data_IF_548665489595
#
_entry.id   IF_548665489595
#
_cell.length_a   1.000
_cell.length_b   1.000
_cell.length_c   1.000
_cell.angle_alpha   90.00
_cell.angle_beta   90.00
_cell.angle_gamma   90.00
#
_symmetry.space_group_name_H-M   'P 1'
#
loop_
_entity.id
_entity.type
_entity.pdbx_description
1 polymer ?
#
# COMPACT_ATOMS: atom_id res chain seq x y z
N UNK A 1 21.68 -10.99 -9.30
CA UNK A 1 21.20 -9.58 -10.13
C UNK A 1 20.25 -9.46 -8.56
N UNK A 2 20.61 -8.17 -8.10
CA UNK A 2 19.47 -7.59 -6.97
C UNK A 2 18.34 -7.83 -7.61
N UNK A 3 17.24 -8.25 -6.95
CA UNK A 3 15.80 -7.91 -6.74
C UNK A 3 15.51 -6.45 -6.50
N UNK A 4 14.86 -5.75 -7.41
CA UNK A 4 14.57 -4.57 -6.97
C UNK A 4 13.14 -4.28 -6.60
N UNK A 5 12.27 -3.44 -5.99
CA UNK A 5 10.91 -3.67 -5.74
C UNK A 5 10.42 -2.21 -6.65
N UNK A 6 9.14 -2.43 -7.40
CA UNK A 6 8.01 -1.36 -7.64
C UNK A 6 7.57 -0.39 -6.55
N UNK A 7 7.48 0.58 -6.45
CA UNK A 7 7.17 1.84 -5.81
C UNK A 7 5.54 1.89 -6.43
N UNK A 8 4.60 2.17 -5.45
CA UNK A 8 3.37 2.69 -4.76
C UNK A 8 2.88 3.64 -4.13
N UNK A 9 1.75 3.77 -4.06
CA UNK A 9 1.59 4.81 -3.63
C UNK A 9 1.43 4.81 -2.01
N UNK A 10 1.66 5.74 -1.01
CA UNK A 10 2.45 5.80 0.18
C UNK A 10 3.73 5.40 0.45
N UNK A 11 4.22 5.45 -0.67
CA UNK A 11 5.84 5.59 -0.68
C UNK A 11 6.23 6.31 -0.11
N UNK A 12 7.25 6.32 1.13
CA UNK A 12 8.08 7.17 1.82
C UNK A 12 9.40 8.13 0.60
N UNK A 13 9.55 9.28 0.76
CA UNK A 13 10.34 10.11 0.25
C UNK A 13 11.01 10.89 0.94
N UNK A 14 12.43 11.50 0.75
CA UNK A 14 12.73 12.33 1.87
C UNK A 14 14.04 12.97 0.76
N UNK A 15 14.02 14.17 0.92
CA UNK A 15 14.75 15.41 0.13
C UNK A 15 16.09 15.09 0.53
N UNK A 16 17.32 15.42 0.37
CA UNK A 16 18.38 15.72 0.85
C UNK A 16 18.79 16.60 1.47
N UNK A 17 18.09 17.47 1.25
CA UNK A 17 18.13 19.26 1.88
C UNK A 17 16.70 19.73 2.78
N UNK A 18 15.88 18.73 2.65
CA UNK A 18 15.04 18.63 3.94
C UNK A 18 15.20 17.89 5.16
N UNK A 19 13.79 18.01 6.01
CA UNK A 19 14.54 17.56 7.97
C UNK A 19 13.41 16.59 7.90
N UNK A 20 12.10 16.10 7.20
CA UNK A 20 11.23 15.99 7.29
C UNK A 20 10.96 14.97 6.40
N UNK A 21 10.08 13.80 5.84
CA UNK A 21 9.89 12.89 5.05
C UNK A 21 8.35 13.15 4.59
N UNK A 22 8.29 12.64 3.37
CA UNK A 22 6.88 12.74 2.64
C UNK A 22 6.08 11.38 2.11
N UNK A 23 5.00 11.56 2.03
CA UNK A 23 4.66 10.15 1.34
C UNK A 23 4.14 10.41 -0.07
N UNK A 24 4.28 10.05 -0.47
CA UNK A 24 3.87 9.59 -2.44
C UNK A 24 2.36 9.45 -2.94
N UNK A 25 2.10 10.82 -3.59
CA UNK A 25 0.38 10.31 -4.22
C UNK A 25 0.31 9.61 -5.85
N UNK A 26 -0.09 9.28 -6.18
CA UNK A 26 -0.26 8.40 -7.55
C UNK A 26 -1.63 8.96 -8.06
N UNK A 27 -1.29 10.13 -8.75
CA UNK A 27 -2.33 11.03 -9.44
C UNK A 27 -3.04 10.48 -10.93
N UNK A 28 -1.79 10.02 -11.67
CA UNK A 28 -1.78 9.97 -13.02
C UNK A 28 -2.28 8.80 -13.77
N UNK A 29 -2.45 7.73 -12.87
CA UNK A 29 -3.44 6.69 -13.46
C UNK A 29 -4.27 5.90 -12.01
N UNK A 30 -5.11 5.13 -12.37
CA UNK A 30 -6.08 4.68 -11.40
C UNK A 30 -6.05 2.67 -11.75
N UNK A 31 -5.42 2.08 -13.03
CA UNK A 31 -5.69 0.92 -13.24
C UNK A 31 -4.96 -0.11 -12.75
N UNK A 32 -3.83 0.32 -12.70
CA UNK A 32 -2.62 -0.65 -12.26
C UNK A 32 -2.26 -0.64 -10.74
N UNK A 33 -2.53 -1.88 -10.07
CA UNK A 33 -2.69 -1.63 -8.59
C UNK A 33 -1.06 -2.65 -8.33
N UNK A 34 -0.54 -2.81 -6.59
CA UNK A 34 0.23 -3.79 -6.42
C UNK A 34 -0.35 -4.19 -4.96
N UNK A 35 -0.36 -5.52 -4.88
CA UNK A 35 -1.64 -6.04 -3.60
C UNK A 35 -3.08 -5.83 -4.25
N UNK A 36 -3.42 -6.81 -5.00
CA UNK A 36 -4.72 -6.75 -5.71
C UNK A 36 -5.94 -7.16 -4.34
N UNK A 37 -5.89 -7.19 -2.93
CA UNK A 37 -6.70 -7.53 -2.22
C UNK A 37 -7.06 -6.30 -1.33
N UNK A 38 -8.52 -5.88 -1.22
CA UNK A 38 -8.87 -4.79 -0.33
C UNK A 38 -8.96 -4.82 0.93
N UNK A 39 -8.13 -4.50 1.87
CA UNK A 39 -8.07 -2.99 1.56
C UNK A 39 -6.59 -2.13 1.28
N UNK A 40 -5.84 -3.19 0.77
CA UNK A 40 -4.31 -3.04 0.53
C UNK A 40 -4.24 -2.86 -1.05
N UNK A 41 -4.93 -2.45 -1.84
CA UNK A 41 -4.70 -1.92 -3.34
C UNK A 41 -3.82 -0.71 -3.61
N UNK A 42 -2.96 -0.72 -3.82
CA UNK A 42 -2.04 0.49 -4.13
C UNK A 42 -1.03 0.73 -5.46
N UNK A 43 -1.70 2.08 -5.74
CA UNK A 43 -1.11 2.46 -7.28
C UNK A 43 -0.24 2.55 -7.49
N UNK A 44 0.38 1.48 -8.52
CA UNK A 44 1.70 1.62 -8.58
C UNK A 44 2.56 3.25 -9.19
N UNK A 45 3.36 3.44 -9.09
CA UNK A 45 3.50 4.67 -9.26
C UNK A 45 4.63 5.31 -10.19
N UNK A 46 4.42 6.23 -10.97
CA UNK A 46 5.25 5.83 -12.17
C UNK A 46 6.37 7.07 -13.11
N UNK A 47 6.81 7.67 -14.03
CA UNK A 47 7.72 8.96 -14.38
C UNK A 47 6.82 9.79 -14.47
N UNK A 48 4.75 9.70 -14.94
CA UNK A 48 4.10 10.26 -14.81
C UNK A 48 3.53 11.04 -13.76
N UNK A 49 4.09 10.87 -12.43
CA UNK A 49 3.72 11.36 -11.31
C UNK A 49 4.58 12.47 -11.19
N UNK A 50 4.13 13.75 -11.42
CA UNK A 50 5.14 15.12 -11.49
C UNK A 50 4.43 16.07 -10.97
N UNK A 51 4.91 17.16 -10.09
CA UNK A 51 4.03 18.30 -9.74
C UNK A 51 4.38 18.16 -8.53
N UNK A 52 3.18 18.35 -7.56
CA UNK A 52 2.66 18.42 -5.89
C UNK A 52 2.30 17.04 -5.81
N UNK A 53 3.20 15.87 -6.49
CA UNK A 53 2.54 14.30 -5.76
C UNK A 53 3.11 14.09 -4.73
N UNK A 54 3.28 14.63 -3.60
CA UNK A 54 2.90 14.39 -2.37
C UNK A 54 2.13 14.61 -1.47
N UNK A 55 2.19 13.96 -0.33
CA UNK A 55 0.60 14.12 0.54
C UNK A 55 0.56 15.44 0.91
N UNK A 56 1.25 15.89 1.86
CA UNK A 56 1.88 17.64 2.29
C UNK A 56 2.46 18.41 1.51
N UNK A 57 2.80 17.99 0.24
CA UNK A 57 4.15 18.30 -0.77
C UNK A 57 5.07 19.40 0.06
N UNK A 58 5.98 18.88 0.83
CA UNK A 58 6.78 19.18 2.15
C UNK A 58 7.57 18.07 2.34
N UNK A 59 9.31 18.88 2.32
CA UNK A 59 9.95 18.08 3.20
C UNK A 59 10.71 18.53 4.28
N UNK A 60 9.77 19.60 4.87
CA UNK A 60 10.40 20.44 6.09
C UNK A 60 10.87 21.71 5.68
N UNK A 61 11.90 21.71 6.86
CA UNK A 61 12.69 23.38 5.99
C UNK A 61 13.90 23.17 5.00
N UNK A 62 13.61 23.51 4.10
CA UNK A 62 14.64 23.50 2.79
C UNK A 62 15.72 24.40 3.08
N UNK A 63 17.33 23.19 3.18
CA UNK A 63 18.24 24.18 3.83
C UNK A 63 18.65 24.73 2.23
N UNK A 64 18.18 24.60 1.09
CA UNK A 64 18.42 25.45 -0.45
C UNK A 64 17.84 26.86 -0.21
N UNK A 65 17.47 27.19 0.12
CA UNK A 65 16.60 28.46 0.89
C UNK A 65 16.90 29.06 2.36
N UNK A 66 18.16 29.37 2.35
CA UNK A 66 18.34 30.34 3.40
C UNK A 66 17.98 31.88 3.86
N UNK A 67 17.65 31.83 4.87
CA UNK A 67 16.75 33.09 5.22
C UNK A 67 18.00 34.06 5.59
N UNK A 68 17.70 35.27 5.09
CA UNK A 68 18.30 36.75 6.06
C UNK A 68 17.72 37.03 7.54
N UNK A 69 18.75 36.69 8.56
CA UNK A 69 18.77 36.42 10.19
C UNK A 69 19.24 34.79 10.26
N UNK A 70 19.33 33.84 9.55
CA UNK A 70 19.35 32.76 9.78
C UNK A 70 18.03 31.44 10.06
N UNK A 71 18.30 30.51 9.87
CA UNK A 71 17.13 29.20 9.70
C UNK A 71 16.75 29.32 7.83
N UNK A 72 15.52 28.54 7.55
CA UNK A 72 15.39 28.06 6.18
C UNK A 72 13.92 28.18 5.75
N UNK A 73 13.48 28.63 5.28
CA UNK A 73 12.63 28.38 4.21
C UNK A 73 11.47 27.34 4.60
N UNK A 74 10.37 27.35 4.45
CA UNK A 74 9.37 25.92 4.57
C UNK A 74 9.79 25.24 3.07
N UNK A 75 9.72 24.12 3.00
CA UNK A 75 9.83 23.24 1.99
C UNK A 75 8.25 23.77 1.05
N UNK A 76 8.80 23.58 -0.11
CA UNK A 76 7.50 23.19 -1.22
C UNK A 76 8.08 22.41 -2.67
N UNK A 77 7.49 21.32 -2.28
CA UNK A 77 8.57 20.14 -2.58
C UNK A 77 7.03 19.97 -4.18
N UNK A 78 8.48 20.30 -5.36
CA UNK A 78 7.83 19.55 -6.58
C UNK A 78 8.44 19.30 -7.40
N UNK A 79 7.89 18.12 -7.68
CA UNK A 79 9.02 17.17 -8.48
C UNK A 79 8.76 17.41 -10.20
N UNK A 80 10.26 17.40 -11.11
CA UNK A 80 10.04 18.20 -12.78
C UNK A 80 10.31 16.78 -13.04
N UNK A 81 11.00 15.85 -12.49
CA UNK A 81 11.48 14.46 -13.52
C UNK A 81 11.67 13.42 -12.45
N UNK A 82 11.47 12.07 -12.84
CA UNK A 82 12.42 11.06 -12.65
C UNK A 82 12.81 10.66 -13.13
N UNK A 83 14.43 9.87 -12.30
CA UNK A 83 15.29 8.83 -12.91
C UNK A 83 15.26 7.70 -12.55
N UNK A 84 16.16 6.90 -13.35
CA UNK A 84 15.93 5.53 -12.83
C UNK A 84 14.86 4.49 -12.87
N UNK A 85 13.82 4.61 -13.55
CA UNK A 85 12.30 3.73 -13.67
C UNK A 85 13.07 2.89 -14.64
N UNK A 86 11.64 1.95 -14.55
CA UNK A 86 11.82 0.60 -15.55
C UNK A 86 11.65 0.83 -16.65
N UNK A 87 12.50 1.24 -17.84
CA UNK A 87 11.93 1.56 -19.19
C UNK A 87 11.64 0.74 -20.03
N UNK A 88 11.54 -0.82 -19.38
CA UNK A 88 11.09 -1.54 -20.26
C UNK A 88 9.27 -2.07 -20.04
N UNK A 89 8.48 -1.52 -19.45
CA UNK A 89 7.00 -1.29 -19.40
C UNK A 89 7.14 0.07 -19.37
N UNK A 90 6.22 0.64 -20.04
CA UNK A 90 5.20 1.58 -20.53
C UNK A 90 3.31 1.18 -19.75
N UNK A 91 3.01 2.26 -19.19
CA UNK A 91 1.48 1.95 -18.72
C UNK A 91 0.54 3.20 -19.63
N UNK A 92 -0.51 2.38 -20.53
CA UNK A 92 -0.96 2.78 -21.74
C UNK A 92 -1.66 4.40 -20.84
N UNK A 93 -1.93 3.91 -19.74
CA UNK A 93 -2.72 5.13 -19.44
C UNK A 93 -2.26 6.14 -19.09
N UNK A 94 -1.50 6.33 -18.67
CA UNK A 94 -0.76 7.92 -18.39
C UNK A 94 0.87 8.06 -19.61
N UNK A 95 1.43 7.60 -19.93
CA UNK A 95 2.80 6.49 -20.74
C UNK A 95 3.95 7.06 -19.68
N UNK A 96 3.59 6.44 -18.25
CA UNK A 96 4.90 7.09 -17.78
C UNK A 96 5.77 5.21 -17.49
N UNK A 97 6.96 5.14 -17.36
CA UNK A 97 7.18 3.83 -16.44
C UNK A 97 7.48 3.77 -15.28
N UNK A 98 7.18 2.45 -14.67
CA UNK A 98 7.11 2.08 -12.96
C UNK A 98 8.48 2.84 -12.20
N UNK A 99 8.25 3.14 -11.46
CA UNK A 99 9.57 3.68 -10.32
C UNK A 99 9.87 2.35 -9.61
N UNK A 100 11.24 2.27 -9.37
CA UNK A 100 12.07 1.36 -8.59
C UNK A 100 12.20 2.03 -7.27
N UNK A 101 12.76 1.20 -6.35
CA UNK A 101 13.03 1.78 -4.76
C UNK A 101 14.34 2.21 -4.47
N UNK A 102 15.15 2.54 -5.96
CA UNK A 102 16.25 3.51 -6.49
C UNK A 102 16.17 4.20 -7.31
N UNK A 103 14.82 5.02 -7.68
CA UNK A 103 14.30 5.70 -8.30
C UNK A 103 15.01 7.33 -7.57
N UNK A 104 15.08 8.17 -8.26
CA UNK A 104 15.44 9.88 -7.81
C UNK A 104 14.28 10.75 -8.50
N UNK A 105 13.88 11.83 -7.52
CA UNK A 105 13.07 12.70 -8.60
C UNK A 105 14.46 13.78 -8.23
N UNK A 106 13.50 14.89 -9.02
CA UNK A 106 14.26 16.14 -9.48
C UNK A 106 13.42 17.48 -9.05
N UNK A 107 13.85 18.22 -7.90
CA UNK A 107 12.97 19.12 -7.42
C UNK A 107 14.01 20.69 -7.85
N UNK A 108 13.32 21.48 -8.93
CA UNK A 108 13.59 22.73 -9.54
C UNK A 108 14.57 23.94 -8.46
N UNK A 109 14.29 23.76 -7.02
CA UNK A 109 15.35 24.03 -5.94
C UNK A 109 16.65 22.84 -5.58
N UNK A 110 16.09 22.17 -5.27
CA UNK A 110 17.06 20.67 -5.33
C UNK A 110 17.95 20.62 -6.02
N UNK A 111 17.50 20.88 -7.21
CA UNK A 111 18.18 20.42 -8.18
C UNK A 111 17.96 18.51 -8.55
N UNK A 112 18.55 18.06 -9.49
CA UNK A 112 18.73 16.48 -9.86
C UNK A 112 18.80 15.46 -8.92
N UNK A 113 18.02 14.54 -9.30
CA UNK A 113 18.04 13.73 -8.02
C UNK A 113 18.30 13.79 -6.66
N UNK A 114 17.89 15.18 -5.60
CA UNK A 114 17.77 15.52 -4.48
C UNK A 114 16.66 14.68 -3.73
N UNK A 115 15.64 14.24 -4.31
CA UNK A 115 14.60 13.32 -3.77
C UNK A 115 14.71 11.86 -3.98
N UNK A 116 14.83 10.86 -2.48
CA UNK A 116 15.48 9.52 -2.86
C UNK A 116 13.77 8.48 -2.35
N UNK A 117 13.40 7.67 -2.63
CA UNK A 117 12.65 7.20 -2.27
C UNK A 117 13.61 6.21 -0.86
N UNK A 118 12.73 5.67 0.59
CA UNK A 118 13.48 5.25 1.45
C UNK A 118 12.51 4.45 2.07
N UNK A 119 11.07 4.38 1.48
CA UNK A 119 10.76 3.15 1.50
C UNK A 119 9.78 2.74 0.42
N UNK A 120 9.14 2.09 -0.43
CA UNK A 120 8.84 1.95 -1.69
C UNK A 120 7.27 1.40 -1.70
N UNK A 121 6.79 1.55 -0.35
CA UNK A 121 4.96 1.27 0.07
C UNK A 121 4.82 0.14 0.27
N UNK A 122 5.16 -0.72 -0.23
CA UNK A 122 4.97 -2.22 -0.48
C UNK A 122 4.35 -2.86 0.81
N UNK A 123 3.73 -3.44 1.30
CA UNK A 123 3.34 -4.26 2.63
C UNK A 123 3.27 -5.81 1.87
N UNK A 124 4.65 -6.63 2.59
CA UNK A 124 4.55 -7.97 2.85
C UNK A 124 3.40 -8.23 3.68
N UNK A 125 2.03 -8.32 3.41
CA UNK A 125 1.25 -9.11 3.99
C UNK A 125 1.24 -10.42 3.46
N UNK A 126 0.94 -11.70 4.44
CA UNK A 126 0.81 -12.80 4.26
C UNK A 126 -1.30 -13.00 4.01
N UNK A 127 -1.37 -12.96 2.84
CA UNK A 127 -2.50 -13.42 2.29
C UNK A 127 -3.12 -14.48 2.44
N UNK A 128 -4.72 -14.56 2.51
CA UNK A 128 -5.24 -16.47 2.47
C UNK A 128 -4.63 -16.98 0.94
N UNK A 129 -4.40 -15.76 -0.05
CA UNK A 129 -3.94 -16.45 -1.35
C UNK A 129 -2.99 -17.10 -1.56
N UNK A 130 -1.62 -16.06 -0.46
CA UNK A 130 -0.39 -16.81 -0.57
C UNK A 130 -0.40 -18.46 0.06
N UNK A 131 -0.96 -18.09 1.20
CA UNK A 131 -1.27 -19.47 1.99
C UNK A 131 -1.74 -20.57 1.10
N UNK A 132 -3.01 -20.43 0.70
CA UNK A 132 -3.20 -21.57 -0.05
C UNK A 132 -2.29 -21.71 -1.23
N UNK A 133 -1.63 -20.73 -2.03
CA UNK A 133 -0.56 -21.51 -2.64
C UNK A 133 0.37 -21.72 -2.31
N UNK A 134 0.73 -21.45 -0.92
CA UNK A 134 2.12 -22.32 -0.19
C UNK A 134 1.95 -23.94 -0.66
N UNK A 135 2.91 -24.64 -0.44
CA UNK A 135 3.06 -26.38 -0.79
C UNK A 135 3.40 -26.43 0.72
N UNK A 136 2.48 -26.76 1.51
CA UNK A 136 2.68 -27.44 3.37
C UNK A 136 4.10 -27.84 2.99
N UNK A 137 4.15 -28.61 2.66
CA UNK A 137 5.55 -30.12 2.45
C UNK A 137 6.73 -29.45 2.69
N UNK A 138 7.12 -28.40 1.70
CA UNK A 138 8.36 -26.76 1.48
C UNK A 138 8.68 -25.84 2.61
N UNK A 139 7.17 -26.03 3.34
CA UNK A 139 7.01 -24.89 4.48
C UNK A 139 7.48 -25.89 5.74
N UNK A 140 6.86 -26.82 5.60
CA UNK A 140 7.35 -27.82 6.82
C UNK A 140 8.87 -28.26 6.67
N UNK A 141 9.71 -28.55 5.44
CA UNK A 141 10.82 -28.76 5.25
C UNK A 141 11.81 -27.60 5.43
N UNK A 142 11.41 -26.40 5.44
CA UNK A 142 11.81 -25.07 5.69
C UNK A 142 11.67 -24.91 7.26
N UNK A 143 11.00 -24.68 7.87
CA UNK A 143 10.60 -25.23 9.28
C UNK A 143 10.08 -26.29 9.97
N UNK A 144 10.62 -27.00 10.20
CA UNK A 144 10.47 -28.39 11.08
C UNK A 144 9.93 -28.23 12.47
N UNK A 145 9.92 -27.64 12.98
CA UNK A 145 9.06 -27.35 14.25
C UNK A 145 8.01 -26.87 14.29
N UNK A 146 7.04 -26.33 12.62
CA UNK A 146 5.63 -25.93 12.76
C UNK A 146 5.15 -26.65 11.38
N UNK A 147 4.06 -26.71 12.02
CA UNK A 147 2.94 -27.68 11.36
C UNK A 147 2.71 -26.51 10.22
N UNK A 148 3.17 -26.27 9.18
CA UNK A 148 2.18 -25.10 8.41
C UNK A 148 1.00 -25.38 7.91
N UNK A 149 0.59 -26.61 7.62
CA UNK A 149 -1.07 -27.11 7.80
C UNK A 149 -1.99 -26.62 9.20
N UNK A 150 -1.86 -27.20 10.05
CA UNK A 150 -2.48 -26.66 11.29
C UNK A 150 -2.27 -25.32 11.90
N UNK A 151 -0.92 -24.63 11.46
CA UNK A 151 -0.85 -23.11 11.40
C UNK A 151 -2.43 -22.42 10.72
N UNK A 152 -2.12 -22.77 9.54
CA UNK A 152 -2.90 -22.04 8.58
C UNK A 152 -4.37 -22.20 8.67
N UNK A 153 -4.55 -23.67 9.22
CA UNK A 153 -5.89 -23.96 9.99
C UNK A 153 -6.29 -22.77 11.06
N UNK A 154 -5.16 -23.01 11.88
CA UNK A 154 -5.68 -22.05 13.41
C UNK A 154 -5.98 -20.50 12.78
N UNK A 155 -5.43 -20.02 11.80
CA UNK A 155 -5.44 -18.19 10.96
C UNK A 155 -6.81 -18.17 10.80
N UNK A 156 -6.63 -19.44 9.73
CA UNK A 156 -8.13 -18.84 9.00
C UNK A 156 -9.34 -19.70 9.35
N UNK A 157 -9.33 -20.79 9.77
CA UNK A 157 -10.87 -21.18 10.42
C UNK A 157 -11.17 -20.32 11.85
N UNK A 158 -12.01 -19.36 10.50
CA UNK A 158 -13.51 -18.71 11.35
C UNK A 158 -14.18 -19.34 12.45
N UNK A 159 -14.82 -19.13 13.34
CA UNK A 159 -15.89 -19.77 14.32
C UNK A 159 -16.50 -20.40 13.07
N UNK A 160 -16.99 -21.52 12.99
CA UNK A 160 -17.50 -22.16 11.64
C UNK A 160 -19.12 -21.39 12.50
N UNK A 161 -19.48 -20.76 11.52
CA UNK A 161 -21.01 -20.07 11.44
C UNK A 161 -21.73 -21.47 11.78
N UNK A 162 -22.38 -22.27 12.92
CA UNK A 162 -23.04 -23.57 13.28
C UNK A 162 -24.22 -23.53 12.64
N UNK A 163 -24.73 -22.41 13.11
CA UNK A 163 -26.21 -21.88 12.50
C UNK A 163 -26.54 -20.68 12.22
N UNK A 164 -26.80 -19.57 10.91
CA UNK A 164 -27.61 -18.38 11.16
C UNK A 164 -29.49 -18.54 10.76
N UNK A 165 -29.81 -18.21 12.18
CA UNK A 165 -31.43 -18.20 12.30
C UNK A 165 -32.33 -16.80 12.87
N UNK A 166 -33.11 -16.23 11.81
CA UNK A 166 -34.15 -15.53 12.58
C UNK A 166 -35.16 -16.26 14.06
N UNK A 167 -35.55 -15.15 14.83
CA UNK A 167 -35.97 -15.20 15.89
C UNK A 167 -37.22 -14.06 15.83
N UNK A 168 -37.96 -14.52 16.44
CA UNK A 168 -39.31 -13.22 16.97
C UNK A 168 -38.52 -12.82 18.72
N UNK A 169 -39.09 -11.91 19.43
CA UNK A 169 -39.31 -11.27 20.69
C UNK A 169 -38.95 -12.62 21.50
N UNK A 170 -39.66 -13.02 21.35
CA UNK A 170 -39.35 -14.19 22.77
C UNK A 170 -38.43 -15.02 22.29
N UNK A 171 -37.83 -14.58 21.28
CA UNK A 171 -36.48 -15.72 21.34
C UNK A 171 -37.33 -17.20 20.14
N UNK A 172 -38.18 -17.53 19.93
CA UNK A 172 -38.72 -18.77 19.03
C UNK A 172 -37.62 -18.22 17.27
N UNK A 173 -37.28 -19.60 16.84
CA UNK A 173 -37.07 -19.46 16.02
C UNK A 173 -38.40 -19.37 14.96
N UNK A 174 -38.13 -18.39 13.45
CA UNK A 174 -38.82 -18.28 12.80
C UNK A 174 -38.70 -18.49 11.16
N UNK A 175 -39.66 -18.42 10.65
CA UNK A 175 -39.57 -19.03 8.88
C UNK A 175 -40.15 -17.87 8.67
N UNK A 176 -39.01 -17.31 7.79
CA UNK A 176 -39.25 -15.87 6.76
C UNK A 176 -40.74 -16.06 5.74
N UNK A 177 -41.84 -15.27 6.02
CA UNK A 177 -43.13 -15.99 5.39
C UNK A 177 -44.30 -15.38 6.22
N UNK A 178 -43.69 -14.83 7.64
CA UNK A 178 -45.02 -14.25 8.24
C UNK A 178 -44.97 -12.58 8.48
N UNK A 179 -45.71 -12.13 7.97
CA UNK A 179 -45.94 -10.78 8.04
C UNK A 179 -46.35 -9.64 8.75
N UNK A 180 -45.61 -8.63 9.34
CA UNK A 180 -44.82 -7.61 10.49
C UNK A 180 -44.44 -8.39 11.94
N UNK A 181 -43.93 -8.91 11.78
CA UNK A 181 -42.76 -9.44 13.46
C UNK A 181 -41.75 -8.37 13.66
N UNK A 182 -41.26 -7.82 14.16
CA UNK A 182 -39.83 -7.48 14.69
C UNK A 182 -39.25 -8.86 14.18
N UNK A 183 -38.11 -9.00 13.79
CA UNK A 183 -37.37 -10.26 13.25
C UNK A 183 -35.62 -9.92 13.54
N UNK A 184 -35.32 -10.91 14.65
CA UNK A 184 -33.73 -10.74 15.35
C UNK A 184 -32.69 -11.45 14.33
N UNK A 185 -32.02 -11.42 14.08
CA UNK A 185 -30.87 -12.51 13.27
C UNK A 185 -30.15 -12.60 14.39
N UNK A 186 -29.72 -14.13 14.69
CA UNK A 186 -29.04 -14.52 15.67
C UNK A 186 -27.86 -15.37 15.14
N UNK A 187 -26.46 -15.50 15.27
CA UNK A 187 -25.75 -16.07 14.89
C UNK A 187 -24.95 -16.46 16.06
N UNK A 188 -25.17 -17.93 15.67
CA UNK A 188 -24.43 -19.08 16.60
C UNK A 188 -22.74 -19.34 15.90
N UNK A 189 -22.14 -19.58 16.85
CA UNK A 189 -20.28 -19.64 16.43
C UNK A 189 -19.76 -20.50 17.03
#
# INVERSE_FOLDING_TARGET
>A
MSQKHLVCQGATCQCQFGNAPDKLKVLTQTKAFINEEEPQEKLVATTADIGATFEKNTFGLCQMQPLPGGGYKPCQAMVTQWSGAYENVTYEENNGHPLLEDSKATCPIGGKDCISIINHGQVAEITNRNLHSADPIKMDMINPFMDFGKFVNDIFTKPDIVEVYFTNLEGNKIDLGEDEQEIYLVIEG
#
